data_IF_402006668883
#
_entry.id   IF_402006668883
#
_cell.length_a   1.000
_cell.length_b   1.000
_cell.length_c   1.000
_cell.angle_alpha   90.00
_cell.angle_beta   90.00
_cell.angle_gamma   90.00
#
_symmetry.space_group_name_H-M   'P 1'
#
loop_
_entity.id
_entity.type
_entity.pdbx_description
1 polymer ?
#
# COMPACT_ATOMS: atom_id res chain seq x y z
N UNK A 1 -4.63 18.01 9.32
CA UNK A 1 -3.64 17.22 9.55
C UNK A 1 -3.46 15.56 8.52
N UNK A 2 -4.22 15.60 7.91
CA UNK A 2 -4.52 13.81 7.17
C UNK A 2 -3.53 14.72 5.72
N UNK A 3 -3.93 15.65 5.36
CA UNK A 3 -3.23 16.40 3.87
C UNK A 3 -1.84 16.65 4.22
N UNK A 4 -1.76 17.24 4.95
CA UNK A 4 0.05 17.57 5.63
C UNK A 4 0.72 16.28 5.19
N UNK A 5 0.36 15.38 6.33
CA UNK A 5 1.15 13.85 5.95
C UNK A 5 1.17 13.50 4.76
N UNK A 6 -0.05 13.76 3.99
CA UNK A 6 0.61 13.05 2.38
C UNK A 6 1.38 14.17 1.55
N UNK A 7 1.30 15.15 1.50
CA UNK A 7 2.07 16.35 0.90
C UNK A 7 3.57 15.81 1.72
N UNK A 8 3.65 15.95 3.13
CA UNK A 8 5.33 15.79 3.42
C UNK A 8 5.75 14.24 3.01
N UNK A 9 4.95 12.86 3.21
CA UNK A 9 5.00 11.60 2.18
C UNK A 9 5.32 12.07 0.83
N UNK A 10 5.11 12.71 0.15
CA UNK A 10 5.10 12.80 -1.56
C UNK A 10 6.40 13.18 -1.66
N UNK A 11 6.75 14.26 -0.93
CA UNK A 11 8.04 15.20 -1.09
C UNK A 11 9.58 14.56 -0.80
N UNK A 12 8.98 13.32 0.19
CA UNK A 12 9.99 12.57 0.71
C UNK A 12 10.13 11.46 -0.07
N UNK A 13 9.07 10.59 -0.35
CA UNK A 13 9.59 9.45 -1.23
C UNK A 13 10.04 9.52 -2.77
N UNK A 14 10.66 8.57 -3.44
CA UNK A 14 10.73 8.81 -4.91
C UNK A 14 9.42 8.74 -5.84
N UNK A 15 9.09 9.50 -6.82
CA UNK A 15 10.71 9.93 -6.94
C UNK A 15 11.42 11.65 -6.47
N UNK A 16 10.37 12.21 -5.79
CA UNK A 16 10.43 13.79 -5.46
C UNK A 16 11.50 13.95 -4.93
N UNK A 17 11.59 13.16 -3.44
CA UNK A 17 12.75 13.10 -2.76
C UNK A 17 14.14 13.11 -3.23
N UNK A 18 14.71 12.08 -4.12
CA UNK A 18 15.67 11.88 -4.75
C UNK A 18 15.80 13.59 -6.05
N UNK A 19 14.98 13.65 -6.40
CA UNK A 19 15.15 14.92 -7.55
C UNK A 19 15.47 16.38 -6.85
N UNK A 20 14.55 16.19 -5.59
CA UNK A 20 14.92 17.69 -4.82
C UNK A 20 16.28 17.55 -4.36
N UNK A 21 16.40 16.22 -3.70
CA UNK A 21 18.25 16.15 -3.00
C UNK A 21 19.21 16.86 -3.93
N UNK A 22 18.75 16.04 -5.87
CA UNK A 22 19.91 16.24 -6.98
C UNK A 22 19.95 17.85 -7.08
N UNK A 23 19.03 18.26 -7.38
CA UNK A 23 18.49 20.05 -7.37
C UNK A 23 19.20 20.66 -6.75
N UNK A 24 19.09 20.26 -4.83
CA UNK A 24 19.88 20.91 -3.80
C UNK A 24 21.20 20.85 -4.17
N UNK A 25 21.82 19.25 -4.68
CA UNK A 25 23.37 19.32 -4.74
C UNK A 25 23.87 20.06 -5.61
N UNK A 26 22.95 20.50 -6.61
CA UNK A 26 23.37 21.00 -7.84
C UNK A 26 23.22 22.85 -7.60
N UNK A 27 22.30 22.82 -6.52
CA UNK A 27 22.35 24.62 -6.04
C UNK A 27 23.68 24.57 -5.55
N UNK A 28 24.01 23.92 -4.43
CA UNK A 28 24.91 23.71 -3.72
C UNK A 28 26.30 24.31 -4.34
N UNK A 29 26.60 22.99 -5.65
CA UNK A 29 27.76 23.23 -6.78
C UNK A 29 27.85 24.69 -7.17
N UNK A 30 26.69 25.35 -7.58
CA UNK A 30 26.99 26.74 -7.95
C UNK A 30 27.44 28.28 -7.18
N UNK A 31 27.12 27.56 -5.44
CA UNK A 31 27.20 28.42 -4.59
C UNK A 31 28.50 29.10 -4.90
N UNK A 32 28.43 30.57 -5.27
CA UNK A 32 29.78 31.46 -5.42
C UNK A 32 30.26 31.50 -3.36
N UNK A 33 31.22 30.56 -3.62
CA UNK A 33 32.02 30.96 -1.67
C UNK A 33 32.97 31.81 -2.27
N UNK A 34 32.45 33.79 -1.23
CA UNK A 34 33.55 34.85 -0.78
C UNK A 34 34.69 34.42 -0.34
N UNK A 35 34.74 33.10 -0.09
CA UNK A 35 35.80 32.30 0.95
C UNK A 35 37.04 31.52 0.44
N UNK A 36 38.08 31.05 1.00
CA UNK A 36 39.29 30.42 0.17
C UNK A 36 38.89 29.29 -0.21
N UNK A 37 39.64 29.23 -1.61
CA UNK A 37 39.69 27.94 -2.77
C UNK A 37 39.47 27.13 -2.02
N UNK A 38 39.66 26.30 -1.38
CA UNK A 38 39.66 24.73 -0.37
C UNK A 38 38.27 24.82 0.22
N UNK A 39 37.27 26.41 0.50
CA UNK A 39 35.96 25.88 0.88
C UNK A 39 35.25 25.48 -0.24
N UNK A 40 35.34 26.38 -1.44
CA UNK A 40 35.23 26.66 -2.65
C UNK A 40 34.81 25.40 -2.95
N UNK A 41 35.72 24.71 -3.22
CA UNK A 41 36.12 23.26 -3.96
C UNK A 41 34.81 22.52 -3.05
N UNK A 42 35.00 22.30 -1.43
CA UNK A 42 34.34 21.60 -0.69
C UNK A 42 32.83 21.21 -1.00
N UNK A 43 32.17 22.25 -1.41
CA UNK A 43 30.85 22.63 -1.72
C UNK A 43 30.38 22.79 -3.01
N UNK A 44 31.22 22.71 -3.72
CA UNK A 44 31.23 22.44 -5.84
C UNK A 44 31.39 20.52 -5.92
N UNK A 45 31.90 19.97 -4.89
CA UNK A 45 32.11 18.63 -5.32
C UNK A 45 31.03 18.11 -4.34
N UNK A 46 31.16 18.14 -3.11
CA UNK A 46 29.78 18.21 -2.32
C UNK A 46 28.49 18.19 -3.01
N UNK A 47 28.17 19.33 -3.46
CA UNK A 47 27.13 19.46 -4.07
C UNK A 47 26.63 18.13 -5.55
N UNK A 48 27.87 18.45 -5.98
CA UNK A 48 28.00 17.22 -7.17
C UNK A 48 27.88 16.00 -6.70
N UNK A 49 28.58 15.53 -5.67
CA UNK A 49 28.46 14.12 -4.72
C UNK A 49 26.69 13.60 -4.23
N UNK A 50 26.50 14.89 -4.06
CA UNK A 50 25.13 14.39 -3.38
C UNK A 50 23.97 14.77 -4.64
N UNK A 51 24.32 15.16 -5.56
CA UNK A 51 23.26 15.24 -6.79
C UNK A 51 23.63 13.98 -7.76
N UNK A 52 24.80 13.31 -7.78
CA UNK A 52 25.28 12.03 -8.34
C UNK A 52 24.41 10.81 -7.78
N UNK A 53 24.81 10.67 -5.80
CA UNK A 53 24.35 10.17 -5.26
C UNK A 53 22.39 9.40 -5.24
N UNK A 54 22.02 11.06 -5.14
CA UNK A 54 20.66 11.02 -5.27
C UNK A 54 19.83 10.71 -6.21
N UNK A 55 20.92 10.71 -7.52
CA UNK A 55 20.20 10.42 -9.05
C UNK A 55 20.37 8.56 -9.33
N UNK A 56 21.27 8.27 -8.66
CA UNK A 56 21.67 6.53 -8.60
C UNK A 56 21.14 5.81 -7.35
N UNK A 57 20.61 6.83 -6.75
CA UNK A 57 19.58 6.10 -5.50
C UNK A 57 17.92 5.89 -6.47
N UNK A 58 18.03 6.90 -7.25
CA UNK A 58 16.40 7.24 -8.20
C UNK A 58 16.77 5.92 -8.89
N UNK A 59 17.86 5.98 -9.56
CA UNK A 59 17.66 4.60 -11.17
C UNK A 59 18.13 3.24 -9.85
N UNK A 60 18.26 3.32 -8.62
CA UNK A 60 18.67 1.88 -7.86
C UNK A 60 17.18 1.66 -7.94
N UNK A 61 16.60 2.61 -7.25
CA UNK A 61 15.31 2.23 -6.90
C UNK A 61 14.00 1.85 -8.07
N UNK A 62 14.49 2.63 -8.92
CA UNK A 62 13.73 2.14 -10.12
C UNK A 62 13.50 1.03 -10.70
N UNK A 63 14.77 -0.12 -9.94
CA UNK A 63 14.67 -1.62 -10.84
C UNK A 63 13.87 -2.41 -10.04
N UNK A 64 13.34 -3.54 -10.54
CA UNK A 64 13.05 -4.26 -10.15
C UNK A 64 13.65 -5.17 -8.77
N UNK A 65 14.53 -5.77 -8.84
CA UNK A 65 15.80 -6.14 -7.83
C UNK A 65 15.35 -5.05 -6.63
N UNK A 66 15.84 -4.06 -6.68
CA UNK A 66 15.91 -3.46 -5.13
C UNK A 66 14.37 -3.25 -4.43
N UNK A 67 13.30 -2.60 -5.81
CA UNK A 67 11.90 -3.14 -5.31
C UNK A 67 11.05 -4.40 -4.66
N UNK A 68 11.40 -5.22 -4.95
CA UNK A 68 11.90 -6.93 -4.49
C UNK A 68 12.66 -6.76 -3.20
N UNK A 69 13.37 -6.29 -2.88
CA UNK A 69 14.31 -6.83 -1.97
C UNK A 69 13.80 -5.75 -0.85
N UNK A 70 12.95 -4.71 -1.52
CA UNK A 70 12.67 -3.37 -0.11
C UNK A 70 11.35 -4.52 0.55
N UNK A 71 10.47 -5.30 -0.39
CA UNK A 71 9.04 -5.39 -0.09
C UNK A 71 8.94 -7.18 0.50
N UNK A 72 10.25 -7.41 0.07
CA UNK A 72 9.77 -8.88 1.05
C UNK A 72 10.09 -9.02 2.25
N UNK A 73 10.87 -8.63 3.31
CA UNK A 73 10.53 -8.01 4.42
C UNK A 73 9.13 -7.66 5.04
N UNK A 74 8.45 -7.07 4.39
CA UNK A 74 7.28 -6.46 4.48
C UNK A 74 5.95 -7.47 3.98
N UNK A 75 6.63 -8.71 3.48
CA UNK A 75 5.52 -9.98 3.62
C UNK A 75 5.58 -11.31 4.19
N UNK A 76 5.70 -10.85 5.70
CA UNK A 76 6.04 -12.14 6.23
C UNK A 76 5.19 -13.39 6.32
N UNK A 77 3.79 -13.31 5.81
CA UNK A 77 2.37 -14.14 5.80
C UNK A 77 2.52 -14.81 4.67
N UNK A 78 2.68 -16.01 4.22
CA UNK A 78 3.13 -16.81 3.21
C UNK A 78 1.60 -17.16 2.88
N UNK A 79 1.35 -17.21 1.44
CA UNK A 79 0.03 -18.07 0.89
C UNK A 79 -0.74 -18.82 1.63
N UNK A 80 -1.84 -18.70 1.77
CA UNK A 80 -3.02 -19.42 2.97
C UNK A 80 -3.20 -20.88 1.96
N UNK A 81 -2.61 -21.71 3.13
CA UNK A 81 -2.31 -23.13 3.06
C UNK A 81 -3.90 -23.72 2.99
N UNK A 82 -4.19 -24.99 2.57
CA UNK A 82 -5.02 -25.88 2.77
C UNK A 82 -5.58 -25.78 4.14
N UNK A 83 -6.74 -25.50 4.61
CA UNK A 83 -7.32 -25.95 6.30
C UNK A 83 -6.62 -24.52 6.86
N UNK A 84 -6.01 -23.56 6.90
CA UNK A 84 -6.07 -22.19 7.38
C UNK A 84 -7.21 -21.54 7.39
N UNK A 85 -8.39 -21.79 6.31
CA UNK A 85 -9.67 -21.45 7.01
C UNK A 85 -10.43 -21.94 7.49
N UNK A 86 -9.97 -22.82 8.58
CA UNK A 86 -11.31 -23.74 9.60
C UNK A 86 -11.35 -22.67 10.52
N UNK A 87 -12.76 -22.54 11.25
CA UNK A 87 -13.52 -21.69 11.82
C UNK A 87 -13.26 -20.49 11.14
N UNK A 88 -12.87 -19.94 10.44
CA UNK A 88 -12.92 -18.38 9.97
C UNK A 88 -14.51 -18.34 9.61
N UNK A 89 -15.16 -17.40 9.78
CA UNK A 89 -16.81 -17.23 9.40
C UNK A 89 -17.23 -15.83 8.57
N UNK A 90 -16.44 -15.33 8.49
CA UNK A 90 -16.02 -14.16 7.21
C UNK A 90 -15.17 -13.89 6.47
N UNK A 91 -14.74 -13.36 5.05
CA UNK A 91 -13.99 -12.87 3.99
C UNK A 91 -14.16 -11.41 4.50
N UNK A 92 -12.93 -10.57 5.14
CA UNK A 92 -13.04 -9.30 4.79
C UNK A 92 -12.28 -8.53 4.08
N UNK A 93 -12.37 -7.95 2.50
CA UNK A 93 -11.57 -7.54 1.94
C UNK A 93 -10.84 -6.01 2.08
N UNK A 94 -10.19 -5.75 2.15
CA UNK A 94 -9.84 -4.46 2.47
C UNK A 94 -9.92 -3.44 0.89
N UNK A 95 -10.09 -2.31 0.85
CA UNK A 95 -9.70 -1.27 0.03
C UNK A 95 -8.17 -0.97 0.03
N UNK A 96 -7.51 -0.52 -1.33
CA UNK A 96 -6.09 -0.63 -2.39
C UNK A 96 -6.39 0.89 -3.13
N UNK A 97 -7.93 1.24 -3.20
CA UNK A 97 -7.83 2.70 -3.91
C UNK A 97 -8.59 2.38 -5.46
N UNK A 98 -9.24 3.42 -5.67
CA UNK A 98 -10.20 4.17 -6.80
C UNK A 98 -9.46 4.58 -7.95
N UNK A 99 -10.02 3.98 -8.90
CA UNK A 99 -10.11 4.65 -10.63
C UNK A 99 -11.29 5.31 -10.65
N UNK A 100 -10.68 6.97 -10.93
CA UNK A 100 -11.36 8.07 -10.92
C UNK A 100 -11.96 8.41 -12.15
N UNK A 101 -13.45 8.52 -12.23
CA UNK A 101 -13.60 9.00 -13.46
C UNK A 101 -13.67 8.22 -15.29
N UNK A 102 -13.57 7.34 -14.42
CA UNK A 102 -13.12 6.02 -15.84
C UNK A 102 -14.42 6.05 -16.65
N UNK A 103 -14.15 6.74 -17.80
CA UNK A 103 -15.32 7.06 -18.71
C UNK A 103 -15.66 5.68 -19.04
N UNK A 104 -15.44 4.39 -19.87
CA UNK A 104 -16.04 2.91 -19.99
C UNK A 104 -16.66 2.32 -18.97
N UNK A 105 -16.46 2.85 -17.49
CA UNK A 105 -17.30 2.70 -16.39
C UNK A 105 -18.30 3.20 -15.87
N UNK A 106 -18.46 4.27 -16.57
CA UNK A 106 -19.07 5.49 -16.23
C UNK A 106 -19.49 6.65 -15.64
N UNK A 107 -18.22 6.23 -14.61
CA UNK A 107 -17.50 7.21 -13.42
C UNK A 107 -16.42 6.20 -12.55
N UNK A 108 -16.54 6.89 -11.05
CA UNK A 108 -15.62 5.96 -10.24
C UNK A 108 -15.69 4.70 -10.39
N UNK A 109 -14.70 3.86 -10.41
CA UNK A 109 -14.84 2.16 -10.25
C UNK A 109 -13.10 1.87 -9.69
N UNK A 110 -13.08 0.66 -9.20
CA UNK A 110 -12.43 -0.09 -8.43
C UNK A 110 -10.69 0.24 -8.87
N UNK A 111 -9.80 0.70 -8.64
CA UNK A 111 -8.10 0.55 -8.56
C UNK A 111 -7.51 -0.96 -9.07
N UNK A 112 -6.47 -1.11 -9.86
CA UNK A 112 -5.99 -2.16 -9.91
C UNK A 112 -5.65 -2.66 -8.45
N UNK A 113 -4.68 -2.14 -7.45
CA UNK A 113 -4.29 -3.01 -6.05
C UNK A 113 -5.96 -3.05 -5.53
N UNK A 114 -7.20 -2.77 -5.92
CA UNK A 114 -8.58 -3.05 -5.36
C UNK A 114 -9.03 -4.59 -6.04
N UNK A 115 -8.62 -4.66 -7.63
CA UNK A 115 -8.72 -5.45 -8.25
C UNK A 115 -8.01 -6.62 -8.06
N UNK A 116 -7.12 -6.61 -7.62
CA UNK A 116 -6.39 -8.07 -6.97
C UNK A 116 -6.84 -8.55 -5.77
N UNK A 117 -7.36 -7.79 -4.62
CA UNK A 117 -7.91 -8.29 -3.06
C UNK A 117 -9.41 -8.87 -3.85
N UNK A 118 -9.95 -7.79 -4.42
CA UNK A 118 -11.44 -8.67 -4.58
C UNK A 118 -11.53 -10.06 -5.62
N UNK A 119 -10.70 -9.90 -6.37
CA UNK A 119 -10.38 -10.93 -7.48
C UNK A 119 -9.80 -12.24 -6.35
N UNK A 120 -9.57 -12.17 -5.48
CA UNK A 120 -8.72 -12.99 -4.50
C UNK A 120 -9.95 -13.70 -3.50
N UNK A 121 -10.45 -12.82 -2.67
CA UNK A 121 -11.40 -12.65 -2.31
C UNK A 121 -12.30 -13.19 -2.70
N UNK A 122 -12.85 -13.11 -3.91
CA UNK A 122 -14.20 -13.38 -4.52
C UNK A 122 -13.72 -15.26 -5.14
N UNK A 123 -12.18 -15.68 -5.13
CA UNK A 123 -11.90 -17.17 -5.29
C UNK A 123 -12.28 -17.73 -3.91
N UNK A 124 -11.72 -16.93 -2.82
CA UNK A 124 -11.80 -17.80 -1.49
C UNK A 124 -13.73 -17.95 -1.22
N UNK A 125 -13.98 -16.76 -1.32
CA UNK A 125 -15.65 -16.84 -1.15
C UNK A 125 -16.44 -17.79 -1.55
N UNK A 126 -15.93 -18.14 -3.14
CA UNK A 126 -16.74 -19.38 -3.99
C UNK A 126 -15.81 -20.36 -3.35
N UNK A 127 -14.64 -20.83 -2.99
CA UNK A 127 -14.48 -22.32 -2.36
C UNK A 127 -14.79 -22.48 -0.92
N UNK A 128 -14.68 -21.47 0.05
CA UNK A 128 -15.35 -22.09 1.23
C UNK A 128 -16.54 -21.72 1.73
N UNK A 129 -17.63 -20.75 0.83
CA UNK A 129 -18.68 -20.64 1.12
C UNK A 129 -18.72 -19.25 2.24
N UNK A 130 -18.05 -18.36 2.83
CA UNK A 130 -17.92 -17.80 3.20
C UNK A 130 -18.23 -16.09 3.07
N UNK A 131 -19.30 -15.65 3.63
CA UNK A 131 -19.77 -14.22 3.40
C UNK A 131 -18.40 -13.19 3.32
N UNK A 132 -18.63 -12.39 2.83
CA UNK A 132 -17.97 -11.17 2.41
C UNK A 132 -17.91 -9.90 2.45
N UNK A 133 -16.92 -9.25 3.39
CA UNK A 133 -17.13 -8.16 3.43
C UNK A 133 -16.45 -7.08 2.92
N UNK A 134 -16.62 -5.95 2.70
CA UNK A 134 -15.57 -5.17 1.65
C UNK A 134 -15.78 -3.54 2.48
N UNK A 135 -14.46 -3.31 2.37
CA UNK A 135 -14.11 -2.03 3.28
C UNK A 135 -13.78 -0.82 2.74
N UNK A 136 -14.00 0.56 2.28
CA UNK A 136 -13.42 1.72 1.51
C UNK A 136 -14.02 2.43 1.67
N UNK A 137 -13.81 3.55 2.11
CA UNK A 137 -14.86 4.92 2.04
C UNK A 137 -13.79 6.02 0.85
N UNK A 138 -14.50 7.10 0.65
CA UNK A 138 -14.67 8.25 -0.21
C UNK A 138 -13.80 9.33 0.16
N UNK A 139 -12.47 9.04 1.01
CA UNK A 139 -11.59 10.55 1.95
C UNK A 139 -11.29 11.48 1.04
N UNK A 140 -10.72 11.34 -0.49
CA UNK A 140 -11.03 12.61 -1.57
C UNK A 140 -12.40 12.74 -2.07
N UNK A 141 -13.47 12.08 -1.64
CA UNK A 141 -14.81 12.49 -2.29
C UNK A 141 -15.35 11.56 -3.14
N UNK A 142 -16.05 11.77 -4.11
CA UNK A 142 -16.61 10.67 -5.47
C UNK A 142 -17.14 9.53 -4.41
N UNK A 143 -17.24 8.22 -4.95
CA UNK A 143 -17.96 6.58 -4.84
C UNK A 143 -16.77 6.58 -3.71
N UNK A 144 -17.78 6.12 -2.92
CA UNK A 144 -17.28 5.38 -1.83
C UNK A 144 -16.50 3.62 -2.53
N UNK A 145 -14.88 3.47 -2.49
CA UNK A 145 -14.60 2.23 -2.80
C UNK A 145 -15.10 1.13 -2.89
N UNK A 146 -15.79 0.79 -1.16
CA UNK A 146 -16.51 -0.36 -0.87
C UNK A 146 -17.63 -0.42 -1.74
N UNK A 147 -18.35 0.55 -2.59
CA UNK A 147 -19.20 0.90 -3.26
C UNK A 147 -18.98 -0.36 -4.64
N UNK A 148 -18.04 0.40 -5.30
CA UNK A 148 -17.40 -0.03 -6.71
C UNK A 148 -17.43 -1.58 -6.51
N UNK A 149 -16.02 -1.85 -4.61
CA UNK A 149 -15.71 -3.41 -4.87
C UNK A 149 -16.90 -4.25 -4.83
N UNK A 150 -18.07 -3.74 -4.17
CA UNK A 150 -19.78 -5.00 -4.03
C UNK A 150 -19.99 -4.88 -5.42
N UNK A 151 -19.95 -3.38 -6.16
CA UNK A 151 -20.37 -3.64 -7.59
C UNK A 151 -19.65 -4.94 -8.81
N UNK A 152 -18.47 -4.35 -8.38
CA UNK A 152 -17.78 -5.25 -9.26
C UNK A 152 -17.68 -6.68 -8.96
N UNK A 153 -17.68 -7.36 -7.32
CA UNK A 153 -17.85 -8.30 -6.79
C UNK A 153 -19.19 -9.14 -7.29
N UNK A 154 -20.31 -8.70 -7.22
CA UNK A 154 -21.62 -8.92 -7.81
C UNK A 154 -22.11 -9.25 -9.18
N UNK A 155 -21.35 -7.56 -10.25
CA UNK A 155 -21.87 -8.05 -11.52
C UNK A 155 -20.50 -8.34 -12.53
N UNK A 156 -19.61 -8.60 -12.39
CA UNK A 156 -18.14 -9.25 -13.19
C UNK A 156 -17.43 -10.89 -12.29
N UNK A 157 -17.32 -10.58 -10.70
CA UNK A 157 -17.42 -11.77 -10.19
C UNK A 157 -18.30 -12.71 -9.94
N UNK A 158 -19.88 -12.43 -9.89
CA UNK A 158 -20.89 -13.16 -9.48
C UNK A 158 -20.40 -13.60 -8.16
N UNK A 159 -20.18 -12.68 -7.12
CA UNK A 159 -20.21 -13.04 -5.68
C UNK A 159 -20.94 -12.71 -4.75
N UNK A 160 -22.06 -12.64 -4.07
CA UNK A 160 -22.56 -11.43 -3.60
C UNK A 160 -22.33 -11.23 -1.94
N UNK A 161 -21.97 -9.97 -1.73
CA UNK A 161 -21.57 -8.86 -0.83
C UNK A 161 -22.38 -8.86 -0.02
N UNK A 162 -22.09 -9.63 1.58
CA UNK A 162 -22.80 -9.78 2.77
C UNK A 162 -22.60 -8.13 3.53
N UNK A 163 -22.14 -7.64 3.80
CA UNK A 163 -21.26 -6.07 3.93
C UNK A 163 -20.94 -5.15 3.23
N UNK A 164 -20.96 -4.21 3.75
CA UNK A 164 -20.46 -3.04 2.97
C UNK A 164 -19.87 -2.04 3.93
N UNK A 165 -19.08 -1.31 4.08
CA UNK A 165 -18.63 -0.25 5.01
C UNK A 165 -17.92 0.62 3.96
N UNK A 166 -18.41 1.60 4.33
CA UNK A 166 -18.04 2.69 2.72
C UNK A 166 -17.90 4.38 3.53
N UNK A 167 -17.62 4.18 4.83
CA UNK A 167 -17.37 5.23 5.49
C UNK A 167 -15.63 5.90 6.07
N UNK A 168 -14.92 4.74 6.08
CA UNK A 168 -13.56 4.98 6.29
C UNK A 168 -12.79 5.18 5.68
N UNK A 169 -11.81 6.23 6.16
CA UNK A 169 -10.69 7.01 5.21
C UNK A 169 -9.43 6.66 5.53
N UNK A 170 -9.13 5.65 6.49
CA UNK A 170 -8.14 4.77 6.90
C UNK A 170 -8.17 3.20 7.27
N UNK A 171 -7.39 2.61 7.13
CA UNK A 171 -7.17 0.99 7.59
C UNK A 171 -7.69 1.16 8.76
N UNK A 172 -7.06 2.16 10.03
CA UNK A 172 -7.83 1.71 11.27
C UNK A 172 -9.28 1.95 11.36
N UNK A 173 -10.41 2.92 10.39
CA UNK A 173 -11.23 3.23 10.86
C UNK A 173 -12.07 2.07 10.01
N UNK A 174 -11.54 1.76 8.53
CA UNK A 174 -11.76 0.72 8.30
C UNK A 174 -12.15 -0.66 9.53
N UNK A 175 -10.80 -1.25 9.82
CA UNK A 175 -10.92 -2.05 11.19
C UNK A 175 -12.35 -1.41 12.23
N UNK A 176 -12.25 -0.27 12.91
CA UNK A 176 -13.41 0.00 13.59
C UNK A 176 -14.68 -0.13 13.09
N UNK A 177 -14.70 0.28 12.13
CA UNK A 177 -15.84 0.64 11.30
C UNK A 177 -16.69 -0.96 11.10
N UNK A 178 -15.89 -1.75 10.40
CA UNK A 178 -16.38 -3.09 10.02
C UNK A 178 -16.50 -4.09 11.35
N UNK A 179 -15.73 -3.98 12.45
CA UNK A 179 -15.71 -4.42 13.69
C UNK A 179 -17.54 -4.52 14.25
N UNK A 180 -18.31 -3.36 14.04
CA UNK A 180 -19.73 -3.60 15.14
C UNK A 180 -20.59 -4.10 13.76
N UNK A 181 -20.61 -4.38 12.57
CA UNK A 181 -21.36 -5.12 11.18
C UNK A 181 -21.07 -6.77 11.02
N UNK A 182 -19.52 -7.44 12.04
CA UNK A 182 -19.07 -8.56 11.83
C UNK A 182 -19.79 -9.06 13.63
N UNK A 183 -19.62 -8.19 14.48
CA UNK A 183 -19.86 -8.61 15.64
C UNK A 183 -21.79 -8.69 15.90
N UNK A 184 -22.36 -7.79 14.98
CA UNK A 184 -23.90 -8.02 15.08
C UNK A 184 -24.56 -9.23 13.67
N UNK A 185 -23.41 -9.57 13.58
CA UNK A 185 -23.53 -11.05 12.76
C UNK A 185 -23.13 -12.43 13.83
N UNK A 186 -22.60 -12.08 14.72
CA UNK A 186 -21.93 -13.05 15.24
C UNK A 186 -20.17 -13.13 15.33
N UNK A 187 -19.90 -12.66 14.00
CA UNK A 187 -18.37 -13.18 13.53
C UNK A 187 -17.26 -12.81 14.33
N UNK A 188 -16.73 -13.54 14.73
CA UNK A 188 -15.31 -13.19 15.90
C UNK A 188 -13.68 -13.57 14.94
N UNK A 189 -14.09 -14.39 14.35
CA UNK A 189 -12.47 -14.81 13.31
C UNK A 189 -12.79 -14.74 11.78
N UNK A 190 -11.56 -13.75 11.41
CA UNK A 190 -12.34 -13.23 10.00
C UNK A 190 -10.84 -13.91 9.03
N UNK A 191 -11.04 -13.63 7.53
CA UNK A 191 -9.73 -13.46 6.38
C UNK A 191 -9.84 -12.29 6.56
N UNK A 192 -8.21 -12.02 6.26
CA UNK A 192 -8.29 -10.20 6.20
C UNK A 192 -7.84 -10.41 4.90
N UNK A 193 -8.58 -10.15 3.56
CA UNK A 193 -7.16 -10.30 2.25
C UNK A 193 -7.09 -8.45 2.08
N UNK A 194 -5.67 -8.73 1.96
CA UNK A 194 -4.77 -7.82 1.64
C UNK A 194 -3.67 -7.87 0.76
N UNK A 195 -2.84 -7.01 0.08
CA UNK A 195 -1.22 -6.91 -0.17
C UNK A 195 -0.52 -7.59 1.09
N UNK A 196 0.19 -8.67 0.87
CA UNK A 196 1.08 -9.53 1.23
C UNK A 196 1.96 -7.62 2.63
N UNK A 197 2.59 -7.20 1.66
CA UNK A 197 2.80 -6.03 2.54
C UNK A 197 2.31 -5.41 3.16
N UNK A 198 0.95 -5.04 2.74
CA UNK A 198 0.41 -4.33 3.71
C UNK A 198 -0.33 -5.05 5.18
N UNK A 199 -0.74 -6.04 5.20
CA UNK A 199 -0.96 -7.40 6.12
C UNK A 199 -0.54 -7.11 7.65
N UNK A 200 0.66 -6.39 7.61
CA UNK A 200 1.67 -7.01 8.88
C UNK A 200 1.03 -5.11 9.87
N UNK A 201 0.68 -4.46 9.36
CA UNK A 201 0.00 -3.02 9.42
C UNK A 201 -1.60 -3.04 9.53
N UNK A 202 -2.21 -3.57 8.59
CA UNK A 202 -3.78 -4.12 8.76
C UNK A 202 -3.89 -4.42 10.08
N UNK A 203 -3.24 -5.92 10.23
CA UNK A 203 -3.66 -7.15 11.22
C UNK A 203 -4.46 -6.78 12.77
N UNK A 204 -2.98 -6.01 12.95
CA UNK A 204 -3.05 -5.96 14.44
C UNK A 204 -4.36 -4.61 14.50
N UNK A 205 -4.43 -3.83 13.55
CA UNK A 205 -5.84 -2.85 13.65
C UNK A 205 -7.02 -3.70 14.10
N UNK A 206 -7.21 -4.74 13.65
CA UNK A 206 -8.40 -5.64 13.51
C UNK A 206 -8.38 -6.34 14.49
N UNK A 207 -6.99 -6.72 14.94
CA UNK A 207 -7.52 -7.35 16.47
C UNK A 207 -7.42 -6.51 17.60
N UNK A 208 -6.57 -5.64 17.34
CA UNK A 208 -7.58 -4.01 18.37
C UNK A 208 -8.82 -4.32 18.37
N UNK A 209 -9.54 -4.41 17.34
CA UNK A 209 -11.12 -4.35 17.96
C UNK A 209 -11.91 -5.96 17.81
N UNK A 210 -10.73 -6.82 18.84
CA UNK A 210 -11.48 -8.07 19.19
C UNK A 210 -11.69 -9.10 18.87
N UNK A 211 -11.49 -8.97 17.01
CA UNK A 211 -11.14 -10.00 15.54
C UNK A 211 -9.94 -10.84 15.89
N UNK A 212 -10.56 -12.21 15.89
CA UNK A 212 -9.44 -13.42 15.08
C UNK A 212 -9.08 -13.01 14.14
N UNK A 213 -7.79 -12.78 13.85
CA UNK A 213 -7.75 -12.30 12.24
C UNK A 213 -6.85 -13.90 11.13
N UNK A 214 -6.72 -14.41 10.35
CA UNK A 214 -6.39 -14.91 9.74
C UNK A 214 -6.00 -14.03 8.73
N UNK A 215 -4.18 -14.06 8.50
CA UNK A 215 -3.90 -13.46 7.00
C UNK A 215 -4.26 -14.44 5.61
N UNK A 216 -5.03 -13.17 4.85
CA UNK A 216 -5.38 -14.04 3.32
C UNK A 216 -4.57 -13.13 2.35
N UNK A 217 -2.84 -13.61 2.57
CA UNK A 217 -2.41 -11.99 1.73
C UNK A 217 -2.59 -12.79 0.11
N UNK A 218 -2.46 -11.83 -0.79
CA UNK A 218 -2.55 -12.06 -2.62
C UNK A 218 -1.13 -10.91 -2.69
N UNK A 219 -1.34 -10.64 -4.15
CA UNK A 219 -0.08 -9.60 -4.91
C UNK A 219 1.31 -9.96 -4.47
N UNK A 220 1.34 -10.69 -3.69
CA UNK A 220 3.22 -11.05 -3.51
C UNK A 220 4.00 -10.52 -4.59
N UNK A 221 5.14 -9.50 -4.36
CA UNK A 221 6.03 -9.15 -5.24
C UNK A 221 7.12 -10.07 -5.18
N UNK A 222 7.28 -10.71 -6.28
CA UNK A 222 7.93 -11.93 -6.99
C UNK A 222 9.30 -11.26 -7.64
N UNK A 223 9.94 -11.79 -7.85
CA UNK A 223 11.38 -10.96 -8.99
C UNK A 223 10.48 -12.21 -10.30
N UNK A 224 10.73 -11.39 -11.30
CA UNK A 224 11.15 -12.00 -12.78
C UNK A 224 11.87 -13.43 -12.83
N UNK A 225 11.56 -14.37 -13.97
CA UNK A 225 12.62 -15.00 -13.92
C UNK A 225 13.60 -14.68 -15.14
N UNK A 226 13.71 -13.33 -15.43
CA UNK A 226 14.51 -12.89 -16.00
C UNK A 226 15.51 -12.24 -15.37
N UNK A 227 16.87 -12.36 -15.56
CA UNK A 227 17.83 -11.43 -14.43
C UNK A 227 17.96 -10.04 -14.99
N UNK A 228 17.63 -9.94 -16.71
CA UNK A 228 17.75 -8.46 -17.06
C UNK A 228 16.78 -7.39 -17.01
N UNK A 229 15.49 -8.33 -16.69
CA UNK A 229 14.30 -7.46 -16.35
C UNK A 229 14.16 -7.36 -14.87
N UNK A 230 14.97 -7.81 -13.93
CA UNK A 230 14.87 -7.27 -12.51
C UNK A 230 16.40 -6.33 -12.33
N UNK A 231 17.35 -6.35 -13.41
CA UNK A 231 18.38 -5.11 -13.55
C UNK A 231 17.81 -4.16 -14.09
N UNK A 232 16.89 -3.95 -15.58
CA UNK A 232 16.65 -2.73 -16.14
C UNK A 232 15.43 -1.91 -15.31
N UNK A 233 16.11 -0.65 -15.27
CA UNK A 233 14.99 0.28 -14.89
C UNK A 233 13.72 0.45 -15.62
N UNK A 234 12.52 -0.33 -14.80
CA UNK A 234 11.50 -0.57 -15.43
C UNK A 234 9.95 0.15 -14.43
N UNK A 235 10.18 0.08 -13.13
CA UNK A 235 8.84 0.41 -12.03
C UNK A 235 9.45 1.06 -10.82
N UNK A 236 9.28 1.80 -10.21
CA UNK A 236 9.61 2.75 -9.59
C UNK A 236 8.31 2.31 -8.20
N UNK A 237 7.32 1.95 -8.82
CA UNK A 237 5.97 2.01 -7.27
C UNK A 237 6.20 1.04 -6.83
N UNK A 238 6.82 -0.17 -6.71
CA UNK A 238 7.28 -1.21 -6.06
C UNK A 238 7.90 -0.28 -4.81
N UNK A 239 9.26 0.13 -5.07
CA UNK A 239 10.04 0.57 -4.08
C UNK A 239 9.62 1.87 -3.57
N UNK A 240 8.15 2.24 -4.20
CA UNK A 240 7.82 3.71 -3.61
C UNK A 240 6.48 3.38 -2.81
N UNK A 241 5.85 1.85 -2.62
CA UNK A 241 5.04 1.43 -1.90
C UNK A 241 5.37 0.82 -0.64
N UNK A 242 6.76 -0.08 -1.03
CA UNK A 242 7.65 -0.88 0.23
C UNK A 242 8.30 0.48 1.03
N UNK A 243 8.89 1.81 0.53
CA UNK A 243 9.02 3.08 1.05
C UNK A 243 8.02 3.33 2.15
N UNK A 244 6.51 3.80 1.80
CA UNK A 244 5.81 3.96 2.30
C UNK A 244 5.03 3.14 2.77
N UNK A 245 4.90 1.99 3.19
CA UNK A 245 4.82 1.20 4.29
C UNK A 245 5.86 0.89 5.37
N UNK A 246 6.92 0.93 5.10
CA UNK A 246 8.19 1.43 6.06
C UNK A 246 7.63 2.75 7.06
N UNK A 247 7.03 3.75 6.25
CA UNK A 247 6.87 5.31 6.79
C UNK A 247 5.94 4.85 7.96
N UNK A 248 4.42 4.24 7.13
CA UNK A 248 3.48 3.97 8.31
C UNK A 248 3.37 2.96 8.82
N UNK A 249 4.14 2.10 8.91
CA UNK A 249 4.64 1.54 10.46
C UNK A 249 5.25 1.75 11.05
N UNK A 250 6.41 2.98 10.45
CA UNK A 250 6.99 3.83 11.67
C UNK A 250 6.02 4.52 12.68
N UNK A 251 5.16 5.22 11.97
CA UNK A 251 4.14 6.14 12.56
C UNK A 251 3.29 5.77 13.53
N UNK A 252 2.97 3.99 13.09
CA UNK A 252 2.13 3.34 14.49
C UNK A 252 2.77 2.86 15.37
N UNK A 253 3.89 2.84 15.09
CA UNK A 253 5.09 2.59 16.06
C UNK A 253 5.24 3.36 17.02
N UNK A 254 5.88 5.13 16.85
CA UNK A 254 5.64 6.45 17.53
C UNK A 254 4.42 6.40 18.17
N UNK A 255 3.58 6.40 17.41
CA UNK A 255 2.18 6.89 18.17
C UNK A 255 1.32 5.79 19.25
N UNK A 256 2.39 4.39 19.29
CA UNK A 256 1.79 3.62 20.21
C UNK A 256 2.91 3.65 21.80
N UNK A 257 3.68 4.54 21.16
CA UNK A 257 4.98 4.48 22.11
C UNK A 257 4.55 6.12 23.06
N UNK A 258 3.74 7.01 22.34
CA UNK A 258 3.33 8.05 23.23
C UNK A 258 1.96 7.81 23.88
#
# INVERSE_FOLDING_TARGET
MFLLKKILVALILPPTGPVLLALFGLWLSRAKSSQRDAERWRWQYGGILLATLSLLSLLALSTPIVGHALMAPLQPHPALAPGQLKGVQAIVILGGGSYYGAPEYGGDTIGGPTLERIRYGAWLSRRTRLPLLVTGGAPYGGRAEADSMREALEQEFGVAVRWVESASRDTAESARLSAPLLAAAGVTRIALVSHGWHLPRAIPLFEQQGLQVVAAPTAFSMPSPSLLENLLPSNLAGSRWALNEYLGQLFYRLKDAL
#
